data_IF_541440534027
#
_entry.id   IF_541440534027
#
_cell.length_a   1.000
_cell.length_b   1.000
_cell.length_c   1.000
_cell.angle_alpha   90.00
_cell.angle_beta   90.00
_cell.angle_gamma   90.00
#
_symmetry.space_group_name_H-M   'P 1'
#
loop_
_entity.id
_entity.type
_entity.pdbx_description
1 polymer ?
#
# COMPACT_ATOMS: atom_id res chain seq x y z
N UNK A 1 -11.23 -19.91 -8.19
CA UNK A 1 -11.78 -18.43 -8.17
C UNK A 1 -12.87 -18.46 -8.87
N UNK A 2 -14.18 -17.92 -8.50
CA UNK A 2 -15.47 -17.25 -9.69
C UNK A 2 -14.68 -16.43 -10.31
N UNK A 3 -14.92 -16.33 -11.35
CA UNK A 3 -14.98 -15.08 -12.40
C UNK A 3 -15.85 -14.37 -11.87
N UNK A 4 -15.48 -12.83 -11.42
CA UNK A 4 -16.36 -12.25 -11.26
C UNK A 4 -16.19 -10.89 -12.53
N UNK A 5 -17.33 -10.43 -13.06
CA UNK A 5 -17.37 -9.14 -13.90
C UNK A 5 -16.16 -8.28 -13.41
N UNK A 6 -16.26 -7.57 -14.52
CA UNK A 6 -15.49 -6.10 -14.19
C UNK A 6 -16.05 -5.10 -13.34
N UNK A 7 -17.84 -4.84 -13.57
CA UNK A 7 -18.88 -4.35 -12.69
C UNK A 7 -18.70 -4.56 -11.83
N UNK A 8 -18.53 -5.86 -10.89
CA UNK A 8 -18.71 -6.43 -9.75
C UNK A 8 -17.46 -6.45 -8.82
N UNK A 9 -15.96 -6.67 -9.59
CA UNK A 9 -15.15 -6.40 -9.36
C UNK A 9 -14.44 -4.90 -8.19
N UNK A 10 -15.43 -3.37 -9.13
CA UNK A 10 -15.18 -2.32 -8.91
C UNK A 10 -16.03 -2.14 -8.08
N UNK A 11 -17.15 -3.10 -7.71
CA UNK A 11 -18.34 -2.43 -6.54
C UNK A 11 -17.77 -3.02 -5.21
N UNK A 12 -17.41 -4.92 -5.58
CA UNK A 12 -16.55 -5.42 -3.98
C UNK A 12 -15.36 -4.49 -3.65
N UNK A 13 -14.84 -3.91 -4.83
CA UNK A 13 -12.94 -3.38 -3.89
C UNK A 13 -13.53 -2.34 -2.46
N UNK A 14 -12.48 -2.89 -1.45
CA UNK A 14 -12.62 -1.75 -0.36
C UNK A 14 -11.54 -1.69 -0.14
N UNK A 15 -11.47 -0.37 1.02
CA UNK A 15 -10.17 -0.31 1.59
C UNK A 15 -10.37 -1.12 2.93
N UNK A 16 -9.31 -1.82 3.32
CA UNK A 16 -8.94 -2.42 3.98
C UNK A 16 -7.92 -1.90 5.14
N UNK A 17 -8.20 -1.85 6.30
CA UNK A 17 -6.77 -1.69 7.07
C UNK A 17 -5.91 -2.87 8.44
N UNK A 18 -7.23 -3.75 8.23
CA UNK A 18 -6.64 -5.05 8.84
C UNK A 18 -6.03 -6.02 7.99
N UNK A 19 -4.44 -5.98 8.06
CA UNK A 19 -3.91 -6.59 6.89
C UNK A 19 -2.75 -7.14 7.68
N UNK A 20 -2.78 -8.69 7.31
CA UNK A 20 -1.60 -9.37 7.60
C UNK A 20 -0.37 -8.99 6.63
N UNK A 21 0.75 -9.49 7.80
CA UNK A 21 2.09 -9.40 7.06
C UNK A 21 2.50 -10.41 6.55
N UNK A 22 1.57 -11.27 5.42
CA UNK A 22 1.80 -12.17 4.91
C UNK A 22 0.83 -12.14 3.69
N UNK A 23 1.43 -12.26 2.33
CA UNK A 23 1.37 -12.16 0.93
C UNK A 23 0.46 -13.37 0.65
N UNK A 24 -0.86 -13.64 0.14
CA UNK A 24 -1.67 -15.17 -0.44
C UNK A 24 -1.14 -15.17 -2.01
N UNK A 25 0.22 -14.16 -2.24
CA UNK A 25 0.14 -14.82 -3.90
C UNK A 25 2.23 -14.43 -3.43
N UNK A 26 2.67 -14.81 -4.53
CA UNK A 26 4.20 -14.29 -4.24
C UNK A 26 4.68 -13.17 -5.14
N UNK A 27 5.87 -12.70 -4.86
CA UNK A 27 6.16 -11.07 -4.76
C UNK A 27 6.21 -10.71 -6.47
N UNK A 28 6.44 -11.97 -7.16
CA UNK A 28 6.46 -11.87 -8.33
C UNK A 28 5.24 -11.43 -9.37
N UNK A 29 4.43 -12.33 -8.31
CA UNK A 29 2.85 -12.02 -9.30
C UNK A 29 2.58 -10.82 -8.63
N UNK A 30 2.97 -10.31 -7.30
CA UNK A 30 2.77 -8.73 -6.69
C UNK A 30 2.90 -7.78 -8.17
N UNK A 31 4.13 -8.10 -8.56
CA UNK A 31 5.44 -7.27 -9.37
C UNK A 31 4.27 -7.44 -10.75
N UNK A 32 3.91 -8.61 -11.39
CA UNK A 32 3.29 -8.69 -12.21
C UNK A 32 2.01 -8.07 -12.08
N UNK A 33 1.15 -7.70 -11.77
CA UNK A 33 -0.10 -7.19 -11.10
C UNK A 33 0.15 -5.55 -11.47
N UNK A 34 1.53 -4.83 -10.70
CA UNK A 34 1.98 -3.94 -10.49
C UNK A 34 2.57 -3.19 -12.16
N UNK A 35 3.57 -3.80 -12.74
CA UNK A 35 3.63 -3.52 -14.00
C UNK A 35 2.78 -3.89 -15.08
N UNK A 36 1.59 -4.39 -14.71
CA UNK A 36 0.49 -4.74 -15.71
C UNK A 36 -0.28 -3.87 -15.77
N UNK A 37 -0.58 -3.07 -14.65
CA UNK A 37 -1.39 -1.64 -14.78
C UNK A 37 -1.00 -0.57 -15.12
N UNK A 38 0.51 -0.15 -14.54
CA UNK A 38 1.42 0.83 -15.06
C UNK A 38 1.29 0.82 -16.21
N UNK A 39 1.68 -0.26 -17.06
CA UNK A 39 2.20 -0.25 -18.44
C UNK A 39 0.28 -0.16 -19.12
N UNK A 40 -0.84 -0.59 -18.82
CA UNK A 40 -1.68 -0.54 -19.95
C UNK A 40 -2.99 -0.05 -19.21
N UNK A 41 -2.46 1.25 -18.32
CA UNK A 41 -3.55 2.13 -17.55
C UNK A 41 -3.58 3.14 -18.66
N UNK A 42 -4.47 3.59 -19.11
CA UNK A 42 -4.53 5.01 -20.41
C UNK A 42 -3.83 6.25 -19.16
N UNK A 43 -3.08 7.07 -19.96
CA UNK A 43 -2.55 8.54 -19.41
C UNK A 43 -2.23 9.58 -20.96
N UNK A 44 -2.99 10.67 -20.06
CA UNK A 44 -3.01 11.89 -20.92
C UNK A 44 -1.81 11.73 -21.99
N UNK A 45 -2.49 12.15 -23.08
CA UNK A 45 -1.39 12.10 -24.16
C UNK A 45 -0.18 10.91 -24.32
N UNK A 46 -0.90 9.20 -24.09
CA UNK A 46 0.25 8.35 -23.75
C UNK A 46 0.94 8.88 -22.91
N UNK A 47 1.49 10.18 -22.17
CA UNK A 47 2.86 10.17 -21.53
C UNK A 47 3.04 9.39 -20.67
N UNK A 48 2.59 8.20 -20.24
CA UNK A 48 3.14 6.91 -19.06
C UNK A 48 3.71 7.71 -18.39
N UNK A 49 3.64 8.86 -17.04
CA UNK A 49 4.14 9.32 -16.59
C UNK A 49 4.19 8.95 -15.21
N UNK A 50 3.10 8.33 -14.81
CA UNK A 50 2.98 7.74 -13.36
C UNK A 50 4.35 6.49 -13.08
N UNK A 51 4.46 6.76 -11.95
CA UNK A 51 6.23 6.01 -11.52
C UNK A 51 5.56 5.39 -9.70
N UNK A 52 5.87 4.14 -9.54
CA UNK A 52 5.45 3.30 -8.86
C UNK A 52 6.80 2.48 -8.42
N UNK A 53 6.91 2.19 -7.26
CA UNK A 53 7.95 2.12 -6.29
C UNK A 53 7.24 0.99 -5.26
N UNK A 54 7.44 -0.66 -5.80
CA UNK A 54 6.92 -1.19 -4.49
C UNK A 54 8.16 -1.96 -3.63
N UNK A 55 7.41 -1.88 -2.76
CA UNK A 55 8.18 -2.13 -1.29
C UNK A 55 7.58 -2.93 -0.55
N UNK A 56 8.52 -4.59 -0.33
CA UNK A 56 8.06 -5.91 0.34
C UNK A 56 8.91 -5.79 1.42
N UNK A 57 7.94 -6.60 2.42
CA UNK A 57 9.09 -7.44 3.71
C UNK A 57 9.71 -6.18 4.33
N UNK A 58 11.05 -6.19 4.54
CA UNK A 58 11.42 -5.46 5.12
C UNK A 58 11.85 -3.91 5.27
N UNK A 59 12.16 -4.08 3.10
CA UNK A 59 11.82 -1.92 2.66
C UNK A 59 10.21 -1.79 2.96
N UNK A 60 9.33 -2.19 3.04
CA UNK A 60 7.85 -1.96 3.71
C UNK A 60 8.33 -1.59 4.76
N UNK A 61 8.21 -2.26 6.01
CA UNK A 61 8.44 -1.90 7.16
C UNK A 61 9.73 -0.94 7.70
N UNK A 62 10.67 -0.47 7.00
CA UNK A 62 11.60 0.26 6.58
C UNK A 62 10.77 1.79 6.39
N UNK A 63 10.01 1.76 5.40
CA UNK A 63 9.39 3.00 5.22
C UNK A 63 8.43 3.41 6.41
N UNK A 64 7.15 2.55 7.20
CA UNK A 64 6.70 2.44 7.73
C UNK A 64 7.29 2.85 9.32
N UNK A 65 8.34 2.77 9.76
CA UNK A 65 9.14 3.18 10.93
C UNK A 65 9.78 4.78 10.92
N UNK A 66 10.33 4.88 9.57
CA UNK A 66 10.76 5.95 9.07
C UNK A 66 9.75 6.97 9.47
N UNK A 67 8.31 6.59 8.57
CA UNK A 67 7.01 7.40 8.83
C UNK A 67 6.50 7.72 9.87
N UNK A 68 6.89 6.79 11.13
CA UNK A 68 6.23 7.03 12.56
C UNK A 68 7.26 7.55 13.16
N UNK A 69 8.56 7.86 12.97
CA UNK A 69 9.68 8.38 13.56
C UNK A 69 9.43 9.82 13.14
N UNK A 70 8.99 10.29 11.75
CA UNK A 70 8.57 11.43 11.29
C UNK A 70 7.33 12.15 12.07
N UNK A 71 6.28 11.81 12.26
CA UNK A 71 5.08 11.93 12.48
C UNK A 71 5.59 11.94 14.46
N UNK A 72 6.03 11.24 14.81
CA UNK A 72 6.38 11.49 16.33
C UNK A 72 7.13 12.99 16.54
N UNK A 73 8.14 13.49 15.80
CA UNK A 73 8.31 14.69 15.86
C UNK A 73 7.53 16.22 15.74
N UNK A 74 6.19 15.23 15.38
CA UNK A 74 5.58 16.94 14.68
C UNK A 74 3.82 16.53 15.81
N UNK A 75 3.79 15.26 16.72
CA UNK A 75 3.16 15.14 17.21
C UNK A 75 2.97 16.51 18.27
N UNK A 76 1.72 16.86 18.19
CA UNK A 76 1.41 17.68 19.34
C UNK A 76 1.02 17.95 20.89
N UNK A 77 1.04 16.61 21.46
CA UNK A 77 0.70 15.41 22.46
C UNK A 77 1.11 14.28 22.47
N UNK A 78 1.17 13.54 23.50
CA UNK A 78 1.62 12.02 23.73
C UNK A 78 0.56 11.17 23.78
N UNK A 79 -0.66 11.75 24.05
CA UNK A 79 -2.10 10.75 23.63
C UNK A 79 -2.70 11.35 21.86
N UNK A 80 -1.99 12.35 21.53
CA UNK A 80 -2.01 12.29 20.18
C UNK A 80 -1.40 11.41 19.19
N UNK A 81 0.28 11.60 20.06
CA UNK A 81 1.37 10.89 19.37
C UNK A 81 0.23 8.84 19.25
N UNK A 82 0.15 8.61 20.43
CA UNK A 82 -0.33 7.10 20.95
C UNK A 82 -1.27 6.65 20.07
N UNK A 83 -2.14 7.68 19.43
CA UNK A 83 -3.62 7.17 18.80
C UNK A 83 -2.55 7.10 17.24
N UNK A 84 -1.95 7.89 16.91
CA UNK A 84 -1.00 7.69 15.42
C UNK A 84 -0.02 6.80 15.45
N UNK A 85 0.68 6.24 16.67
CA UNK A 85 0.91 5.00 16.43
C UNK A 85 0.61 3.48 16.96
N UNK A 86 -0.59 3.68 17.31
CA UNK A 86 -1.80 2.66 17.38
C UNK A 86 -2.46 2.42 15.55
N UNK A 87 -2.38 3.39 15.49
CA UNK A 87 -3.04 3.14 13.84
C UNK A 87 -1.70 2.70 12.85
N UNK A 88 -1.00 3.52 12.82
CA UNK A 88 0.31 3.20 12.02
C UNK A 88 0.23 1.78 11.95
N UNK A 89 0.71 1.14 13.24
CA UNK A 89 0.81 -0.36 13.70
C UNK A 89 -0.08 -1.27 13.27
N UNK A 90 -1.05 -0.90 13.37
CA UNK A 90 -2.11 -2.11 13.57
C UNK A 90 -2.28 -1.77 12.08
N UNK A 91 -2.48 -1.22 11.38
CA UNK A 91 -3.22 -0.53 9.98
C UNK A 91 -2.33 0.01 8.76
N UNK A 92 -0.84 -0.04 9.06
CA UNK A 92 0.38 0.15 7.57
C UNK A 92 1.52 -0.92 8.24
N UNK A 93 1.73 -0.72 8.69
CA UNK A 93 2.98 -1.39 9.42
C UNK A 93 2.71 -3.08 9.43
N UNK A 94 1.55 -3.30 9.72
CA UNK A 94 0.54 -4.48 9.76
C UNK A 94 0.53 -5.20 8.58
N UNK A 95 0.77 -4.25 7.79
CA UNK A 95 0.73 -5.10 5.75
C UNK A 95 1.88 -5.70 5.67
N UNK A 96 1.71 -6.57 4.21
CA UNK A 96 3.18 -7.21 4.15
C UNK A 96 3.91 -6.16 2.88
N UNK A 97 3.51 -5.18 2.41
CA UNK A 97 3.97 -4.34 1.14
C UNK A 97 3.12 -2.99 0.77
N UNK A 98 3.73 -2.22 0.13
CA UNK A 98 3.47 -0.78 0.00
C UNK A 98 4.04 -0.26 -1.42
N UNK A 99 2.60 0.21 -2.12
CA UNK A 99 3.03 1.31 -3.34
C UNK A 99 3.09 2.43 -2.92
N UNK A 100 4.46 3.09 -3.88
CA UNK A 100 4.48 4.44 -3.30
C UNK A 100 4.10 5.33 -4.72
N UNK A 101 3.62 6.23 -4.73
CA UNK A 101 3.34 6.53 -6.74
C UNK A 101 3.91 7.62 -6.10
N UNK A 102 4.08 8.50 -7.87
CA UNK A 102 4.87 9.32 -7.79
C UNK A 102 4.37 10.19 -9.15
#
# INVERSE_FOLDING_TARGET
MKNKSLQDSIQDRRTYYQLSNESPVSDEEIQRIIEHVAYWAPSPFNSQSARMVLLLGENHKKLWELTKAELKKISHSEEAWKKTEEKVNGSFLAGYGTVLFF
#
